data_IF_861901053480
#
_entry.id   IF_861901053480
#
_cell.length_a   1.000
_cell.length_b   1.000
_cell.length_c   1.000
_cell.angle_alpha   90.00
_cell.angle_beta   90.00
_cell.angle_gamma   90.00
#
_symmetry.space_group_name_H-M   'P 1'
#
loop_
_entity.id
_entity.type
_entity.pdbx_description
1 polymer ?
#
# COMPACT_ATOMS: atom_id res chain seq x y z
N UNK A 1 -67.44 -59.85 -65.08
CA UNK A 1 -68.01 -58.94 -66.06
C UNK A 1 -66.94 -57.68 -66.62
N UNK A 2 -66.59 -57.74 -67.32
CA UNK A 2 -65.47 -57.17 -68.00
C UNK A 2 -65.82 -55.78 -68.43
N UNK A 3 -65.59 -54.39 -67.44
CA UNK A 3 -65.65 -53.48 -67.81
C UNK A 3 -65.26 -52.95 -69.02
N UNK A 4 -66.10 -52.54 -70.18
CA UNK A 4 -65.78 -51.94 -71.24
C UNK A 4 -64.68 -50.78 -70.89
N UNK A 5 -63.51 -51.10 -71.43
CA UNK A 5 -62.57 -49.79 -70.77
C UNK A 5 -62.89 -48.54 -72.25
N UNK A 6 -63.99 -48.58 -73.14
CA UNK A 6 -64.16 -47.86 -74.01
C UNK A 6 -65.39 -47.31 -73.87
N UNK A 7 -66.04 -47.42 -72.26
CA UNK A 7 -67.16 -46.60 -72.54
C UNK A 7 -67.39 -45.36 -72.66
N UNK A 8 -67.49 -44.46 -73.36
CA UNK A 8 -67.89 -43.25 -73.60
C UNK A 8 -68.27 -42.90 -72.53
N UNK A 9 -69.73 -43.21 -72.23
CA UNK A 9 -70.67 -42.48 -70.81
C UNK A 9 -70.25 -42.46 -69.69
N UNK A 10 -69.32 -43.52 -69.11
CA UNK A 10 -68.35 -44.14 -68.08
C UNK A 10 -67.34 -42.80 -68.22
N UNK A 11 -66.58 -42.87 -68.96
CA UNK A 11 -65.66 -41.40 -69.01
C UNK A 11 -66.08 -40.10 -69.14
N UNK A 12 -66.99 -39.90 -69.65
CA UNK A 12 -68.02 -38.68 -69.60
C UNK A 12 -68.33 -38.38 -68.32
N UNK A 13 -68.94 -39.33 -67.85
CA UNK A 13 -69.51 -39.22 -66.37
C UNK A 13 -68.42 -39.61 -65.18
N UNK A 14 -66.76 -39.92 -65.08
CA UNK A 14 -66.37 -39.26 -64.53
C UNK A 14 -65.68 -37.90 -65.27
N UNK A 15 -65.71 -37.25 -66.21
CA UNK A 15 -64.91 -36.08 -66.37
C UNK A 15 -66.12 -35.23 -66.01
N UNK A 16 -67.26 -35.02 -66.24
CA UNK A 16 -68.50 -34.35 -65.02
C UNK A 16 -67.87 -34.16 -63.76
N UNK A 17 -67.56 -35.43 -62.99
CA UNK A 17 -67.54 -35.91 -61.53
C UNK A 17 -65.98 -34.72 -61.26
N UNK A 18 -65.12 -34.57 -62.15
CA UNK A 18 -63.52 -34.04 -61.88
C UNK A 18 -64.24 -32.35 -62.74
N UNK A 19 -65.15 -32.09 -62.99
CA UNK A 19 -65.43 -30.76 -63.34
C UNK A 19 -65.92 -30.14 -62.20
N UNK A 20 -66.98 -31.02 -61.48
CA UNK A 20 -67.46 -30.31 -60.15
C UNK A 20 -66.47 -30.53 -58.72
N UNK A 21 -65.59 -31.36 -59.08
CA UNK A 21 -64.56 -31.35 -57.92
C UNK A 21 -63.50 -29.79 -57.81
N UNK A 22 -63.31 -29.34 -59.53
CA UNK A 22 -62.60 -28.50 -59.87
C UNK A 22 -63.20 -27.64 -59.56
N UNK A 23 -64.71 -27.18 -60.13
CA UNK A 23 -65.11 -25.99 -59.28
C UNK A 23 -65.72 -25.81 -57.54
N UNK A 24 -65.41 -26.41 -57.04
CA UNK A 24 -65.57 -27.22 -55.23
C UNK A 24 -64.53 -26.42 -55.01
N UNK A 25 -62.82 -26.83 -55.21
CA UNK A 25 -61.86 -26.92 -55.41
C UNK A 25 -61.48 -25.00 -55.41
N UNK A 26 -62.02 -24.70 -56.48
CA UNK A 26 -61.93 -23.02 -56.87
C UNK A 26 -62.60 -22.35 -55.96
N UNK A 27 -63.81 -22.40 -55.30
CA UNK A 27 -64.85 -21.84 -54.95
C UNK A 27 -64.10 -22.25 -53.47
N UNK A 28 -63.40 -22.98 -52.88
CA UNK A 28 -62.93 -23.30 -51.55
C UNK A 28 -61.51 -22.49 -51.53
N UNK A 29 -61.00 -22.17 -53.03
CA UNK A 29 -59.91 -21.76 -52.56
C UNK A 29 -59.99 -19.68 -52.86
N UNK A 30 -60.93 -19.45 -53.04
CA UNK A 30 -61.77 -18.34 -53.21
C UNK A 30 -62.19 -17.61 -51.73
N UNK A 31 -62.44 -18.74 -50.89
CA UNK A 31 -62.69 -18.68 -49.51
C UNK A 31 -61.14 -18.92 -48.51
N UNK A 32 -60.36 -18.58 -49.69
CA UNK A 32 -58.88 -18.68 -48.58
C UNK A 32 -59.05 -20.30 -47.94
N UNK A 33 -59.93 -21.11 -47.96
CA UNK A 33 -59.63 -22.58 -47.28
C UNK A 33 -59.03 -23.10 -48.63
N UNK A 34 -57.84 -23.47 -48.38
CA UNK A 34 -57.04 -23.91 -49.75
C UNK A 34 -56.64 -25.74 -48.98
N UNK A 35 -56.63 -25.81 -47.70
CA UNK A 35 -56.56 -27.21 -46.98
C UNK A 35 -57.93 -27.92 -48.16
N UNK A 36 -59.20 -27.52 -47.49
CA UNK A 36 -60.26 -28.08 -48.55
C UNK A 36 -59.98 -28.32 -49.74
N UNK A 37 -59.78 -27.02 -50.27
CA UNK A 37 -59.30 -26.91 -51.86
C UNK A 37 -58.35 -28.05 -52.10
N UNK A 38 -57.12 -28.31 -52.16
CA UNK A 38 -56.43 -28.92 -51.89
C UNK A 38 -56.95 -30.69 -51.60
N UNK A 39 -57.97 -30.79 -51.30
CA UNK A 39 -58.64 -32.34 -50.32
C UNK A 39 -59.52 -31.90 -52.01
N UNK A 40 -60.35 -31.26 -51.99
CA UNK A 40 -60.91 -31.54 -53.20
C UNK A 40 -59.86 -31.83 -54.74
N UNK A 41 -59.59 -31.41 -54.89
CA UNK A 41 -58.35 -31.34 -55.99
C UNK A 41 -57.57 -33.06 -56.34
N UNK A 42 -57.28 -33.27 -55.21
CA UNK A 42 -56.94 -34.42 -54.69
C UNK A 42 -57.91 -35.76 -55.26
N UNK A 43 -59.11 -35.38 -55.00
CA UNK A 43 -60.17 -36.08 -54.95
C UNK A 43 -60.60 -36.55 -56.63
N UNK A 44 -61.23 -35.00 -56.98
CA UNK A 44 -61.23 -34.70 -58.81
C UNK A 44 -59.81 -35.63 -59.55
N UNK A 45 -58.18 -35.86 -58.85
CA UNK A 45 -57.29 -36.19 -59.54
C UNK A 45 -57.41 -37.79 -59.60
N UNK A 46 -57.76 -38.03 -58.23
CA UNK A 46 -57.98 -39.47 -58.22
C UNK A 46 -59.10 -40.06 -59.24
N UNK A 47 -59.86 -39.63 -59.41
CA UNK A 47 -61.01 -40.18 -60.41
C UNK A 47 -60.66 -39.69 -61.99
N UNK A 48 -59.79 -38.64 -62.46
CA UNK A 48 -59.25 -38.07 -63.84
C UNK A 48 -57.91 -37.74 -63.63
N UNK A 49 -56.83 -38.66 -63.37
CA UNK A 49 -55.62 -37.89 -63.06
C UNK A 49 -55.04 -37.43 -64.11
N UNK A 50 -55.48 -37.11 -65.67
CA UNK A 50 -55.18 -36.62 -66.82
C UNK A 50 -56.09 -35.11 -66.81
N UNK A 51 -56.63 -34.90 -65.91
CA UNK A 51 -57.72 -33.97 -66.21
C UNK A 51 -56.93 -32.26 -66.56
N UNK A 52 -57.33 -31.48 -67.72
CA UNK A 52 -56.56 -30.30 -68.15
C UNK A 52 -56.37 -29.26 -67.00
N UNK A 53 -57.15 -28.99 -65.89
CA UNK A 53 -57.67 -27.92 -65.09
C UNK A 53 -56.97 -28.52 -63.90
N UNK A 54 -57.10 -29.12 -63.67
CA UNK A 54 -56.75 -29.60 -62.14
C UNK A 54 -55.52 -29.52 -61.46
N UNK A 55 -54.52 -29.66 -62.40
CA UNK A 55 -52.84 -29.82 -62.25
C UNK A 55 -52.46 -27.82 -62.26
N UNK A 56 -53.21 -27.51 -63.19
CA UNK A 56 -52.45 -25.88 -62.90
C UNK A 56 -53.30 -25.06 -61.85
N UNK A 57 -54.64 -25.84 -61.32
CA UNK A 57 -55.21 -25.36 -59.81
C UNK A 57 -54.62 -25.89 -59.04
N UNK A 58 -54.00 -27.16 -58.52
CA UNK A 58 -53.37 -27.79 -57.66
C UNK A 58 -51.76 -26.74 -57.25
N UNK A 59 -51.08 -26.86 -58.24
CA UNK A 59 -49.61 -25.55 -58.34
C UNK A 59 -50.39 -23.94 -57.33
N UNK A 60 -51.35 -23.72 -58.13
CA UNK A 60 -51.38 -22.46 -57.68
C UNK A 60 -52.27 -22.52 -56.20
N UNK A 61 -53.18 -23.25 -55.89
CA UNK A 61 -53.38 -23.87 -54.52
C UNK A 61 -52.76 -23.83 -53.39
N UNK A 62 -51.49 -25.13 -53.77
CA UNK A 62 -50.25 -25.25 -52.96
C UNK A 62 -49.09 -23.84 -52.82
N UNK A 63 -48.82 -22.95 -54.01
CA UNK A 63 -48.70 -21.75 -53.89
C UNK A 63 -49.05 -20.92 -53.06
N UNK A 64 -50.70 -20.16 -52.84
CA UNK A 64 -51.34 -19.80 -51.99
C UNK A 64 -51.08 -20.18 -50.76
N UNK A 65 -51.23 -21.36 -50.39
CA UNK A 65 -51.35 -22.19 -48.87
C UNK A 65 -49.48 -21.61 -48.74
N UNK A 66 -48.52 -21.74 -49.31
CA UNK A 66 -47.24 -21.57 -48.69
C UNK A 66 -46.87 -20.61 -48.54
N UNK A 67 -47.91 -19.18 -48.87
CA UNK A 67 -47.22 -18.08 -48.69
C UNK A 67 -48.55 -17.55 -47.78
N UNK A 68 -49.58 -18.16 -47.55
CA UNK A 68 -50.34 -17.43 -45.92
C UNK A 68 -49.78 -18.57 -45.09
N UNK A 69 -48.86 -19.90 -44.89
CA UNK A 69 -48.11 -20.34 -44.01
C UNK A 69 -46.79 -19.56 -43.69
N UNK A 70 -46.45 -19.21 -44.57
CA UNK A 70 -44.86 -18.18 -44.47
C UNK A 70 -45.37 -17.13 -43.78
N UNK A 71 -46.61 -16.06 -44.07
CA UNK A 71 -47.29 -14.79 -43.56
C UNK A 71 -47.46 -15.37 -41.85
N UNK A 72 -48.28 -16.84 -41.89
CA UNK A 72 -48.51 -17.01 -40.56
C UNK A 72 -46.88 -17.33 -39.38
N UNK A 73 -46.24 -17.48 -40.20
CA UNK A 73 -44.68 -17.92 -39.51
C UNK A 73 -44.35 -16.69 -39.22
N UNK A 74 -44.20 -15.75 -39.90
CA UNK A 74 -43.74 -14.18 -40.20
C UNK A 74 -44.91 -13.73 -38.51
N UNK A 75 -45.91 -13.77 -38.76
CA UNK A 75 -46.86 -13.15 -37.55
C UNK A 75 -46.17 -13.70 -36.06
N UNK A 76 -45.95 -14.91 -36.12
CA UNK A 76 -45.61 -15.65 -35.16
C UNK A 76 -44.26 -15.24 -34.74
N UNK A 77 -43.57 -15.43 -35.54
CA UNK A 77 -41.56 -14.69 -35.56
C UNK A 77 -42.14 -13.39 -34.84
N UNK A 78 -42.79 -12.56 -35.53
CA UNK A 78 -42.92 -10.82 -35.06
C UNK A 78 -43.56 -10.85 -33.76
N UNK A 79 -44.34 -11.41 -33.15
CA UNK A 79 -45.12 -11.65 -31.71
C UNK A 79 -43.96 -12.37 -31.12
N UNK A 80 -42.64 -13.27 -30.75
CA UNK A 80 -42.05 -13.61 -30.14
C UNK A 80 -40.65 -12.54 -29.82
N UNK A 81 -40.14 -11.92 -31.26
CA UNK A 81 -39.60 -11.00 -31.08
C UNK A 81 -40.13 -9.58 -30.51
N UNK A 82 -41.25 -9.59 -30.18
CA UNK A 82 -42.17 -8.34 -29.45
C UNK A 82 -42.10 -8.63 -28.22
N UNK A 83 -42.20 -10.13 -27.88
CA UNK A 83 -41.87 -11.13 -26.37
C UNK A 83 -40.47 -10.92 -25.73
N UNK A 84 -40.12 -10.96 -26.37
CA UNK A 84 -38.46 -11.11 -26.42
C UNK A 84 -37.80 -9.65 -25.74
N UNK A 85 -38.09 -8.57 -26.39
CA UNK A 85 -37.92 -6.99 -26.31
C UNK A 85 -38.84 -6.53 -25.41
N UNK A 86 -39.51 -6.76 -24.59
CA UNK A 86 -40.31 -6.38 -23.69
C UNK A 86 -39.48 -7.30 -22.83
N UNK A 87 -39.17 -8.32 -22.79
CA UNK A 87 -38.15 -8.77 -21.43
C UNK A 87 -37.33 -8.63 -21.39
N UNK A 88 -35.88 -8.14 -22.35
CA UNK A 88 -34.92 -7.67 -22.27
C UNK A 88 -35.21 -5.73 -21.80
N UNK A 89 -35.69 -5.15 -22.06
CA UNK A 89 -35.77 -4.13 -20.59
C UNK A 89 -36.12 -4.19 -19.65
N UNK A 90 -37.15 -5.07 -19.71
CA UNK A 90 -37.63 -5.72 -17.46
C UNK A 90 -35.82 -6.12 -17.50
N UNK A 91 -35.21 -6.71 -18.06
CA UNK A 91 -33.88 -7.48 -17.59
C UNK A 91 -32.69 -5.77 -17.52
N UNK A 92 -33.29 -5.26 -17.89
CA UNK A 92 -32.15 -4.14 -17.97
C UNK A 92 -32.75 -3.11 -16.70
N UNK A 93 -33.78 -2.98 -16.36
CA UNK A 93 -34.61 -2.52 -15.41
C UNK A 93 -33.81 -3.09 -13.89
N UNK A 94 -33.84 -4.09 -14.32
CA UNK A 94 -33.43 -5.19 -12.79
C UNK A 94 -31.73 -5.26 -12.97
N UNK A 95 -31.15 -4.38 -13.61
CA UNK A 95 -30.00 -4.53 -13.62
C UNK A 95 -29.05 -6.02 -14.43
N UNK A 96 -29.91 -6.70 -14.88
CA UNK A 96 -29.67 -7.73 -15.55
C UNK A 96 -29.17 -8.01 -16.51
N UNK A 97 -27.89 -7.11 -16.53
CA UNK A 97 -27.51 -6.89 -17.43
C UNK A 97 -26.10 -7.91 -18.99
N UNK A 98 -25.63 -8.51 -18.48
CA UNK A 98 -24.82 -9.79 -18.63
C UNK A 98 -24.74 -10.80 -17.33
N UNK A 99 -25.48 -10.35 -16.49
CA UNK A 99 -25.20 -11.69 -15.47
C UNK A 99 -26.55 -12.01 -14.74
N UNK A 100 -27.61 -12.76 -14.52
CA UNK A 100 -26.43 -13.94 -14.23
C UNK A 100 -26.81 -14.79 -16.11
N UNK A 101 -25.90 -15.46 -15.89
CA UNK A 101 -25.28 -16.02 -17.20
C UNK A 101 -26.82 -16.68 -17.83
N UNK A 102 -27.91 -16.93 -17.49
CA UNK A 102 -28.87 -17.63 -18.22
C UNK A 102 -29.95 -16.71 -18.28
N UNK A 103 -30.28 -15.78 -17.43
CA UNK A 103 -31.24 -14.99 -17.53
C UNK A 103 -30.69 -12.82 -17.81
N UNK A 104 -30.20 -12.75 -18.40
CA UNK A 104 -29.86 -11.09 -18.77
C UNK A 104 -29.78 -10.89 -19.99
N UNK A 105 -30.05 -8.94 -20.44
CA UNK A 105 -30.89 -8.60 -21.79
C UNK A 105 -29.66 -8.88 -22.43
N UNK A 106 -28.45 -9.17 -22.50
CA UNK A 106 -27.51 -9.06 -23.48
C UNK A 106 -28.07 -10.43 -24.52
N UNK A 107 -28.30 -11.62 -23.41
CA UNK A 107 -28.81 -12.55 -24.13
C UNK A 107 -30.06 -13.28 -24.71
N UNK A 108 -30.93 -11.85 -24.08
CA UNK A 108 -32.52 -11.82 -24.92
C UNK A 108 -32.32 -11.38 -26.00
N UNK A 109 -31.37 -10.29 -26.42
CA UNK A 109 -31.24 -9.54 -27.38
C UNK A 109 -30.39 -10.26 -28.47
N UNK A 110 -29.14 -10.94 -28.15
CA UNK A 110 -28.57 -12.03 -28.84
C UNK A 110 -29.36 -13.35 -29.71
N UNK A 111 -30.37 -13.44 -28.76
CA UNK A 111 -31.86 -14.61 -29.27
C UNK A 111 -32.50 -13.64 -30.49
N UNK A 112 -33.31 -12.10 -30.24
CA UNK A 112 -33.88 -11.69 -31.19
C UNK A 112 -32.86 -11.47 -32.43
N UNK A 113 -31.78 -11.21 -32.71
CA UNK A 113 -30.95 -11.38 -33.70
C UNK A 113 -30.26 -12.79 -34.34
N UNK A 114 -30.92 -13.78 -33.63
CA UNK A 114 -30.46 -15.21 -34.55
C UNK A 114 -31.77 -15.33 -34.84
N UNK A 115 -32.89 -14.77 -34.83
CA UNK A 115 -34.36 -14.66 -35.38
C UNK A 115 -34.48 -13.56 -36.62
N UNK A 116 -34.32 -12.40 -35.73
CA UNK A 116 -34.15 -11.14 -36.87
C UNK A 116 -32.81 -10.52 -37.01
N UNK A 117 -31.42 -10.96 -37.70
CA UNK A 117 -30.43 -10.41 -37.62
C UNK A 117 -30.11 -8.86 -38.05
N UNK A 118 -31.60 -8.04 -38.69
CA UNK A 118 -31.52 -6.55 -38.98
C UNK A 118 -32.58 -5.87 -37.89
N UNK A 119 -32.94 -6.47 -37.00
CA UNK A 119 -33.59 -6.06 -35.61
C UNK A 119 -33.24 -4.57 -35.24
N UNK A 120 -33.38 -3.59 -35.22
CA UNK A 120 -32.80 -2.55 -35.52
C UNK A 120 -32.86 -1.98 -33.32
N UNK A 121 -33.92 -2.98 -33.10
CA UNK A 121 -34.23 -2.41 -31.13
C UNK A 121 -33.48 -3.11 -30.79
N UNK A 122 -32.90 -4.47 -31.12
CA UNK A 122 -31.96 -5.54 -30.43
C UNK A 122 -30.74 -4.87 -30.56
N UNK A 123 -30.32 -4.51 -32.23
CA UNK A 123 -28.87 -3.63 -31.95
C UNK A 123 -28.69 -2.38 -31.17
N UNK A 124 -29.95 -1.65 -31.18
CA UNK A 124 -29.69 -0.63 -30.20
C UNK A 124 -29.77 -1.10 -28.14
N UNK A 125 -30.21 -2.08 -28.56
CA UNK A 125 -30.08 -2.92 -26.97
C UNK A 125 -29.07 -2.97 -26.29
N UNK A 126 -27.93 -3.18 -26.97
CA UNK A 126 -26.48 -3.55 -26.47
C UNK A 126 -26.57 -2.22 -26.17
N UNK A 127 -26.22 -1.20 -26.87
CA UNK A 127 -26.22 0.42 -26.64
C UNK A 127 -27.17 0.97 -25.13
N UNK A 128 -28.08 0.53 -25.02
CA UNK A 128 -28.63 0.21 -23.75
C UNK A 128 -28.40 0.19 -22.65
N UNK A 129 -27.77 -1.76 -23.00
CA UNK A 129 -27.20 -1.87 -22.12
C UNK A 129 -25.47 -1.09 -21.54
N UNK A 130 -24.62 -1.07 -22.57
CA UNK A 130 -23.93 0.30 -22.48
C UNK A 130 -23.63 1.54 -21.35
N UNK A 131 -25.03 1.99 -21.63
CA UNK A 131 -25.49 2.90 -21.15
C UNK A 131 -25.87 3.05 -19.69
N UNK A 132 -26.68 1.64 -19.17
CA UNK A 132 -26.48 1.17 -17.77
C UNK A 132 -25.16 0.93 -17.27
N UNK A 133 -24.24 0.63 -18.04
CA UNK A 133 -22.98 0.18 -17.65
C UNK A 133 -21.96 1.63 -16.99
N UNK A 134 -22.26 2.40 -17.90
CA UNK A 134 -21.95 4.00 -17.91
C UNK A 134 -22.51 4.46 -16.57
N UNK A 135 -23.07 4.65 -16.07
CA UNK A 135 -24.38 5.14 -14.95
C UNK A 135 -23.49 4.45 -13.98
N UNK A 136 -23.20 3.43 -13.74
CA UNK A 136 -22.64 2.31 -12.70
C UNK A 136 -21.42 2.85 -12.48
N UNK A 137 -20.71 2.77 -13.55
CA UNK A 137 -19.29 3.06 -14.04
C UNK A 137 -19.13 4.41 -12.88
N UNK A 138 -19.97 5.00 -13.57
CA UNK A 138 -19.70 6.96 -13.00
C UNK A 138 -19.88 7.06 -11.61
N UNK A 139 -20.99 6.25 -10.29
CA UNK A 139 -21.27 5.96 -9.74
C UNK A 139 -19.86 5.54 -8.75
N UNK A 140 -19.36 4.83 -9.46
CA UNK A 140 -18.13 4.04 -8.52
C UNK A 140 -17.30 5.02 -8.66
N UNK A 141 -17.27 5.59 -9.85
CA UNK A 141 -16.17 6.75 -10.16
C UNK A 141 -16.08 7.73 -8.59
N UNK A 142 -17.18 8.32 -8.44
CA UNK A 142 -17.46 9.39 -7.97
C UNK A 142 -17.31 9.15 -6.40
N UNK A 143 -17.89 7.65 -6.04
CA UNK A 143 -17.35 6.74 -4.75
C UNK A 143 -15.85 6.58 -4.48
N UNK A 144 -14.99 7.16 -5.43
CA UNK A 144 -14.07 6.93 -5.49
C UNK A 144 -12.87 5.71 -5.81
N UNK A 145 -14.34 4.47 -5.84
CA UNK A 145 -14.07 3.64 -6.32
C UNK A 145 -13.54 3.27 -8.16
N UNK A 146 -12.36 3.85 -8.05
CA UNK A 146 -11.93 3.90 -9.95
C UNK A 146 -11.41 2.33 -10.28
N UNK A 147 -11.24 1.09 -9.48
CA UNK A 147 -11.20 -0.22 -9.80
C UNK A 147 -12.26 -0.74 -9.90
N UNK A 148 -13.28 -0.47 -9.24
CA UNK A 148 -14.55 -0.71 -9.53
C UNK A 148 -15.25 -0.23 -10.19
N UNK A 149 -14.94 1.00 -11.15
CA UNK A 149 -15.55 1.47 -12.38
C UNK A 149 -14.72 1.18 -13.25
N UNK A 150 -14.09 1.02 -13.84
CA UNK A 150 -12.49 0.22 -14.19
C UNK A 150 -13.51 -1.21 -14.84
N UNK A 151 -13.68 -1.96 -14.01
CA UNK A 151 -14.37 -3.22 -14.22
C UNK A 151 -15.79 -3.31 -14.66
N UNK A 152 -16.48 -2.26 -14.31
CA UNK A 152 -18.32 -2.09 -14.90
C UNK A 152 -17.81 -1.58 -16.36
N UNK A 153 -17.25 -0.48 -16.72
CA UNK A 153 -16.77 0.14 -17.90
C UNK A 153 -16.45 -1.16 -18.64
N UNK A 154 -15.47 -1.94 -18.52
CA UNK A 154 -15.00 -3.17 -18.89
C UNK A 154 -15.94 -4.36 -19.60
N UNK A 155 -17.24 -4.43 -18.63
CA UNK A 155 -18.21 -5.04 -18.82
C UNK A 155 -18.98 -4.24 -20.28
N UNK A 156 -19.15 -3.17 -19.98
CA UNK A 156 -20.10 -2.24 -20.78
C UNK A 156 -19.92 -2.50 -22.68
N UNK A 157 -18.21 -2.01 -22.10
CA UNK A 157 -17.37 -2.25 -23.71
C UNK A 157 -17.58 -3.55 -24.35
N UNK A 158 -17.80 -4.68 -23.21
CA UNK A 158 -17.55 -6.25 -23.77
C UNK A 158 -18.87 -6.06 -24.54
N UNK A 159 -19.85 -5.33 -24.16
CA UNK A 159 -21.51 -5.22 -24.90
C UNK A 159 -21.49 -4.21 -26.05
N UNK A 160 -20.97 -3.27 -26.16
CA UNK A 160 -20.73 -2.11 -26.99
C UNK A 160 -19.56 -1.48 -27.11
N UNK A 161 -18.72 -2.50 -27.99
CA UNK A 161 -16.99 -2.26 -27.54
C UNK A 161 -17.37 -0.08 -27.98
N UNK A 162 -18.06 0.29 -29.15
CA UNK A 162 -17.59 1.09 -29.87
C UNK A 162 -18.31 2.77 -28.61
N UNK A 163 -18.90 2.23 -27.91
CA UNK A 163 -19.82 3.19 -26.76
C UNK A 163 -19.03 4.72 -26.52
N UNK A 164 -19.13 5.62 -26.76
CA UNK A 164 -18.55 6.65 -27.05
C UNK A 164 -18.19 7.24 -25.60
N UNK A 165 -18.90 7.17 -24.43
CA UNK A 165 -18.95 7.68 -23.18
C UNK A 165 -18.45 6.61 -22.20
N UNK A 166 -18.38 5.34 -22.55
CA UNK A 166 -17.51 4.44 -22.29
C UNK A 166 -16.15 4.41 -22.04
N UNK A 167 -15.75 4.88 -23.36
CA UNK A 167 -14.54 4.63 -23.58
C UNK A 167 -13.72 5.80 -23.03
N UNK A 168 -14.79 7.70 -23.18
CA UNK A 168 -14.09 8.66 -22.69
C UNK A 168 -13.97 8.80 -21.09
N UNK A 169 -14.67 7.81 -19.91
CA UNK A 169 -14.71 7.29 -19.04
C UNK A 169 -13.41 6.40 -18.78
N UNK A 170 -13.47 5.47 -19.44
CA UNK A 170 -12.74 4.38 -18.96
C UNK A 170 -10.74 5.31 -19.16
N UNK A 171 -10.93 6.22 -20.18
CA UNK A 171 -9.35 6.92 -20.30
C UNK A 171 -9.32 7.56 -18.91
N UNK A 172 -10.58 8.51 -18.49
CA UNK A 172 -10.69 9.49 -17.42
C UNK A 172 -10.54 8.66 -16.36
N UNK A 173 -10.54 7.79 -16.22
CA UNK A 173 -10.51 7.02 -14.76
C UNK A 173 -8.73 6.34 -14.47
N UNK A 174 -8.44 5.87 -15.88
CA UNK A 174 -7.52 5.23 -16.27
C UNK A 174 -6.17 6.44 -15.77
N UNK A 175 -6.45 7.75 -16.11
CA UNK A 175 -5.89 9.27 -15.77
C UNK A 175 -5.56 9.19 -14.51
N UNK A 176 -6.86 9.12 -13.86
CA UNK A 176 -7.15 9.46 -12.04
C UNK A 176 -6.44 8.19 -11.31
N UNK A 177 -6.24 7.42 -11.93
CA UNK A 177 -5.29 5.96 -11.14
C UNK A 177 -4.30 6.12 -11.43
N UNK A 178 -3.54 6.71 -12.07
CA UNK A 178 -2.39 6.87 -12.30
C UNK A 178 -1.44 8.15 -11.95
N UNK A 179 -2.67 8.99 -11.85
CA UNK A 179 -2.13 10.25 -10.84
C UNK A 179 -2.23 10.10 -9.50
N UNK A 180 -3.14 8.97 -9.01
CA UNK A 180 -3.12 8.48 -7.21
C UNK A 180 -1.61 7.64 -7.07
N UNK A 181 -1.52 6.98 -8.06
CA UNK A 181 -0.38 6.04 -7.90
C UNK A 181 0.98 7.08 -8.01
N UNK A 182 1.21 8.45 -8.66
CA UNK A 182 2.09 9.04 -8.94
C UNK A 182 2.47 10.05 -7.55
N UNK A 183 1.02 10.44 -7.26
CA UNK A 183 0.73 11.04 -6.03
C UNK A 183 1.16 10.47 -4.55
N UNK A 184 0.89 9.13 -4.42
CA UNK A 184 1.17 8.26 -3.40
C UNK A 184 2.97 7.73 -3.06
N UNK A 185 3.59 7.99 -5.00
CA UNK A 185 4.88 7.64 -4.87
C UNK A 185 5.34 8.69 -4.67
N UNK A 186 5.03 9.84 -5.37
CA UNK A 186 5.41 11.24 -4.24
C UNK A 186 5.64 11.45 -2.59
N UNK A 187 4.34 10.91 -2.22
CA UNK A 187 4.08 11.23 -0.99
C UNK A 187 5.52 10.56 -0.27
N UNK A 188 5.33 9.25 -0.56
CA UNK A 188 6.47 8.11 -0.01
C UNK A 188 7.50 8.89 -0.18
N UNK A 189 7.93 9.10 -1.40
CA UNK A 189 9.21 10.04 -1.60
C UNK A 189 9.52 10.57 -0.93
N UNK A 190 8.91 11.61 -0.88
CA UNK A 190 8.92 13.03 0.28
C UNK A 190 8.93 12.51 1.63
N UNK A 191 8.13 11.72 2.42
CA UNK A 191 8.38 11.11 3.88
C UNK A 191 9.70 10.44 3.87
N UNK A 192 10.74 9.62 2.89
CA UNK A 192 11.50 8.89 2.77
C UNK A 192 12.84 10.37 3.06
N UNK A 193 12.63 11.31 2.32
CA UNK A 193 13.36 12.29 2.42
C UNK A 193 13.67 12.99 3.63
N UNK A 194 12.29 13.18 4.42
CA UNK A 194 11.78 14.23 5.40
C UNK A 194 12.98 13.16 6.72
N UNK A 195 12.36 11.77 6.60
CA UNK A 195 13.26 10.93 7.26
C UNK A 195 14.77 11.18 7.33
N UNK A 196 15.26 11.04 6.27
CA UNK A 196 16.36 10.82 6.45
C UNK A 196 16.76 12.16 6.66
N UNK A 197 16.26 13.50 6.29
CA UNK A 197 16.85 14.63 6.95
C UNK A 197 17.05 14.76 8.42
N UNK A 198 15.77 14.20 9.40
CA UNK A 198 15.96 13.78 10.48
C UNK A 198 16.85 13.45 11.28
N UNK A 199 16.88 11.89 10.31
CA UNK A 199 18.18 11.64 10.99
C UNK A 199 19.68 12.00 10.75
N UNK A 200 20.06 12.72 9.51
CA UNK A 200 20.87 13.03 9.23
C UNK A 200 21.13 14.89 10.79
N UNK A 201 20.00 15.51 11.00
CA UNK A 201 20.17 16.10 11.76
C UNK A 201 20.12 15.96 13.12
N UNK A 202 19.28 14.71 13.77
CA UNK A 202 19.74 13.74 14.64
C UNK A 202 21.15 13.25 14.53
N UNK A 203 21.80 13.36 14.24
CA UNK A 203 23.09 12.35 13.69
C UNK A 203 24.17 13.69 13.98
N UNK A 204 24.25 14.47 13.62
CA UNK A 204 25.03 15.67 13.70
C UNK A 204 24.65 16.98 14.83
N UNK A 205 23.63 16.89 15.69
CA UNK A 205 23.40 16.90 16.96
C UNK A 205 23.42 16.24 18.18
N UNK A 206 23.44 14.84 17.71
CA UNK A 206 24.53 13.78 18.60
C UNK A 206 25.62 13.89 18.37
N UNK A 207 26.39 13.95 17.57
CA UNK A 207 27.98 14.27 17.15
C UNK A 207 28.45 15.50 18.08
N UNK A 208 27.68 16.79 17.71
CA UNK A 208 28.05 17.88 18.43
C UNK A 208 28.10 17.75 19.93
N UNK A 209 26.97 17.18 20.50
CA UNK A 209 26.79 16.82 22.18
C UNK A 209 27.91 15.89 22.49
N UNK A 210 28.30 14.97 21.65
CA UNK A 210 29.65 13.88 21.96
C UNK A 210 30.88 14.92 21.62
N UNK A 211 31.08 15.91 21.07
CA UNK A 211 32.18 16.66 20.56
C UNK A 211 32.37 17.74 22.23
N UNK A 212 30.69 17.89 22.41
CA UNK A 212 31.11 19.12 23.33
C UNK A 212 31.40 18.51 24.91
N UNK A 213 30.60 17.37 25.03
CA UNK A 213 31.21 16.25 26.25
C UNK A 213 32.65 16.15 26.35
N UNK A 214 33.27 15.39 24.97
CA UNK A 214 34.82 15.53 24.83
C UNK A 214 35.75 17.03 25.27
N UNK A 215 35.40 17.55 24.71
CA UNK A 215 35.92 19.20 25.09
C UNK A 215 35.51 19.42 26.97
N UNK A 216 34.47 18.94 27.27
CA UNK A 216 33.99 19.65 29.03
C UNK A 216 35.44 18.39 29.29
N UNK A 217 35.19 17.34 29.20
CA UNK A 217 36.33 16.16 29.67
C UNK A 217 37.76 16.10 29.46
N UNK A 218 38.30 16.90 28.64
CA UNK A 218 39.41 17.18 28.35
C UNK A 218 39.73 18.56 28.98
N UNK A 219 38.60 19.18 29.10
CA UNK A 219 38.60 20.90 30.07
C UNK A 219 39.12 20.63 31.56
N UNK A 220 38.59 18.97 32.06
CA UNK A 220 38.37 18.69 33.42
C UNK A 220 39.71 18.28 33.57
N UNK A 221 40.47 17.38 32.53
CA UNK A 221 41.11 16.77 32.74
C UNK A 221 42.64 17.49 32.79
N UNK A 222 42.71 18.69 32.12
CA UNK A 222 43.77 19.68 31.76
C UNK A 222 43.65 20.12 33.30
N UNK A 223 42.44 20.71 33.99
CA UNK A 223 42.00 21.30 35.12
C UNK A 223 42.86 20.24 36.04
N UNK A 224 42.76 19.00 36.18
CA UNK A 224 43.39 18.39 37.32
C UNK A 224 44.80 17.91 37.16
N UNK A 225 45.09 17.89 35.85
CA UNK A 225 46.48 17.81 36.07
C UNK A 225 47.22 19.32 36.44
N UNK A 226 46.52 20.42 36.15
CA UNK A 226 47.18 21.65 36.57
C UNK A 226 46.81 21.41 38.26
N UNK A 227 46.30 21.45 38.46
CA UNK A 227 45.91 20.77 40.21
C UNK A 227 47.01 20.03 41.24
N UNK A 228 46.56 19.05 40.32
CA UNK A 228 48.14 18.45 40.29
C UNK A 228 49.43 18.83 40.56
N UNK A 229 49.84 19.11 39.36
CA UNK A 229 51.52 20.22 39.45
C UNK A 229 51.36 21.23 40.07
N UNK A 230 50.46 21.68 40.31
CA UNK A 230 49.99 23.10 41.16
C UNK A 230 50.78 22.37 42.61
N UNK A 231 50.06 21.55 43.54
CA UNK A 231 49.82 20.74 44.50
C UNK A 231 51.49 20.37 45.06
N UNK A 232 52.04 19.81 43.61
CA UNK A 232 53.47 19.04 43.43
C UNK A 232 53.95 20.14 43.70
N UNK A 233 54.34 20.93 43.03
CA UNK A 233 54.75 22.45 43.39
C UNK A 233 54.90 23.36 44.56
N UNK A 234 53.52 23.40 45.28
CA UNK A 234 53.56 23.69 46.21
C UNK A 234 54.08 22.35 47.65
N UNK A 235 53.92 21.47 47.29
CA UNK A 235 54.46 20.00 48.36
C UNK A 235 56.23 20.48 48.47
N UNK A 236 56.84 20.40 47.13
CA UNK A 236 58.00 20.95 47.08
C UNK A 236 58.63 22.42 47.06
N UNK A 237 57.91 22.92 47.06
CA UNK A 237 58.12 24.61 47.85
C UNK A 237 58.44 24.49 49.64
N UNK A 238 57.38 23.70 50.07
CA UNK A 238 57.26 23.31 51.66
C UNK A 238 58.03 22.34 52.01
N UNK A 239 58.68 21.75 50.95
CA UNK A 239 59.86 20.72 51.21
C UNK A 239 61.22 21.38 51.59
N UNK A 240 61.29 22.15 50.27
CA UNK A 240 62.38 22.75 50.37
C UNK A 240 62.51 23.84 51.60
N UNK A 241 61.65 24.73 51.75
CA UNK A 241 61.37 25.73 53.36
C UNK A 241 61.63 24.92 54.37
N UNK A 242 60.68 23.61 54.39
CA UNK A 242 61.23 23.16 55.65
C UNK A 242 62.76 22.81 55.76
N UNK A 243 63.62 22.34 54.66
CA UNK A 243 65.04 22.23 54.35
C UNK A 243 65.52 23.06 55.02
N UNK A 244 65.63 24.38 54.34
CA UNK A 244 66.15 26.04 54.71
C UNK A 244 65.59 26.00 55.80
N UNK A 245 64.57 25.97 57.05
CA UNK A 245 64.43 25.88 58.34
C UNK A 245 65.22 25.36 59.71
N UNK A 246 65.14 24.04 58.76
CA UNK A 246 65.79 22.95 59.33
C UNK A 246 67.31 23.26 59.51
N UNK A 247 68.16 23.42 58.53
CA UNK A 247 69.78 24.20 58.13
C UNK A 247 69.58 25.40 59.36
N UNK A 248 68.46 26.52 59.26
CA UNK A 248 68.63 27.38 59.94
C UNK A 248 68.65 27.37 61.45
N UNK A 249 67.56 26.19 62.10
CA UNK A 249 67.83 25.46 63.07
C UNK A 249 69.03 25.21 63.39
N UNK A 250 69.66 24.25 62.87
CA UNK A 250 70.70 23.51 62.78
C UNK A 250 71.94 24.24 62.81
N UNK A 251 72.29 25.52 61.96
CA UNK A 251 73.09 26.26 61.89
C UNK A 251 72.85 27.28 63.92
N UNK A 252 72.11 27.56 63.72
CA UNK A 252 71.70 28.02 65.11
C UNK A 252 71.87 27.38 66.10
N UNK A 253 71.55 26.11 66.28
CA UNK A 253 72.21 24.99 67.14
C UNK A 253 73.27 24.73 67.36
N UNK A 254 74.56 24.68 66.15
CA UNK A 254 75.94 25.02 65.96
C UNK A 254 76.21 26.02 66.87
N UNK A 255 75.89 27.47 66.63
CA UNK A 255 76.21 28.32 67.20
C UNK A 255 75.94 28.38 68.35
N UNK A 256 74.61 28.08 69.11
CA UNK A 256 74.60 27.84 70.62
C UNK A 256 75.39 26.84 71.01
N UNK A 257 75.64 25.85 70.79
CA UNK A 257 76.60 24.51 71.18
C UNK A 257 78.22 24.94 70.79
N UNK A 258 78.44 26.00 70.18
CA UNK A 258 79.99 26.58 69.86
C UNK A 258 79.87 27.38 71.01
N UNK A 259 79.08 28.32 70.93
CA UNK A 259 79.09 29.76 72.33
C UNK A 259 78.99 28.57 73.52
N UNK A 260 78.07 27.51 74.13
CA UNK A 260 78.09 26.91 75.06
C UNK A 260 79.34 26.10 75.47
N UNK A 261 80.14 25.87 74.64
CA UNK A 261 81.68 25.21 74.36
C UNK A 261 82.76 25.94 74.61
N UNK A 262 82.35 27.26 73.80
CA UNK A 262 83.12 28.62 74.76
C UNK A 262 83.33 29.21 76.42
N UNK A 263 81.92 28.80 76.75
CA UNK A 263 81.48 29.33 77.96
C UNK A 263 81.71 27.95 79.10
N UNK A 264 82.00 26.82 78.57
CA UNK A 264 82.30 26.12 79.40
C UNK A 264 83.56 25.50 79.22
N UNK A 265 84.49 25.61 78.38
CA UNK A 265 85.99 26.24 78.17
C UNK A 265 86.53 26.74 78.81
N UNK A 266 85.61 28.13 78.97
CA UNK A 266 86.13 29.38 80.08
C UNK A 266 85.46 29.39 81.64
N UNK A 267 84.52 28.32 81.66
CA UNK A 267 84.00 27.77 83.36
C UNK A 267 85.58 26.66 83.89
N UNK A 268 85.87 26.13 82.64
CA UNK A 268 87.23 25.17 83.42
C UNK A 268 88.50 25.43 83.01
N UNK A 269 88.65 26.53 82.46
CA UNK A 269 89.90 27.68 82.56
C UNK A 269 89.86 28.05 84.05
N UNK A 270 88.69 28.24 84.48
CA UNK A 270 88.27 29.02 85.42
C UNK A 270 88.09 28.38 86.70
N UNK A 271 87.88 26.76 86.89
CA UNK A 271 88.08 25.93 87.69
C UNK A 271 89.39 25.55 87.71
N UNK A 272 90.41 25.35 86.78
CA UNK A 272 91.92 24.82 86.65
C UNK A 272 92.13 26.49 87.03
N UNK A 273 92.30 27.45 87.10
CA UNK A 273 92.57 28.43 87.66
C UNK A 273 92.49 28.40 89.09
N UNK A 274 91.42 27.91 89.69
CA UNK A 274 91.06 28.28 90.81
C UNK A 274 91.49 26.84 91.49
N UNK A 275 91.90 26.10 91.30
CA UNK A 275 92.37 24.89 91.31
C UNK A 275 93.71 24.85 91.57
N UNK A 276 94.17 25.43 90.42
CA UNK A 276 96.22 25.79 90.34
C UNK A 276 95.96 27.01 91.46
N UNK A 277 95.50 28.22 92.01
CA UNK A 277 95.12 28.88 93.34
C UNK A 277 95.18 28.47 94.63
N UNK A 278 94.55 26.93 94.56
CA UNK A 278 94.30 26.37 96.00
C UNK A 278 95.46 25.01 95.86
N UNK A 279 96.21 25.11 94.73
CA UNK A 279 97.21 24.22 95.15
C UNK A 279 98.30 25.41 95.13
N UNK A 280 98.38 26.51 94.80
CA UNK A 280 99.39 27.60 95.10
C UNK A 280 98.85 28.19 96.86
N UNK A 281 97.76 28.29 97.46
CA UNK A 281 97.50 28.37 98.99
C UNK A 281 97.59 26.92 99.71
N UNK A 282 97.39 26.07 99.35
CA UNK A 282 98.39 25.08 99.84
C UNK A 282 99.95 25.13 100.46
N UNK A 283 100.36 25.44 99.39
CA UNK A 283 101.94 25.22 98.92
C UNK A 283 102.51 26.37 100.23
N UNK A 284 101.66 27.92 100.35
CA UNK A 284 102.06 28.73 101.24
C UNK A 284 101.40 29.23 102.62
N UNK A 285 101.87 27.95 103.38
CA UNK A 285 101.57 28.01 104.59
C UNK A 285 103.00 28.25 104.97
N UNK A 286 103.69 29.03 106.04
CA UNK A 286 104.79 29.24 106.89
C UNK A 286 104.72 29.01 108.14
N UNK A 287 105.97 28.60 108.57
CA UNK A 287 106.01 27.92 110.13
C UNK A 287 106.22 29.20 111.09
N UNK A 288 106.23 29.32 112.49
CA UNK A 288 106.08 30.45 113.42
C UNK A 288 107.42 30.64 113.82
N UNK A 289 107.76 31.67 113.94
CA UNK A 289 108.91 32.23 114.65
C UNK A 289 108.66 31.92 116.54
N UNK A 290 109.35 31.71 117.33
CA UNK A 290 109.82 31.62 118.63
C UNK A 290 110.19 32.96 119.41
N UNK A 291 109.42 33.42 120.45
CA UNK A 291 109.99 34.08 121.90
C UNK A 291 109.16 34.57 122.76
N UNK A 292 109.13 34.61 124.29
CA UNK A 292 109.66 34.35 125.59
C UNK A 292 108.89 33.71 126.19
N UNK A 293 109.02 33.43 127.70
CA UNK A 293 108.87 32.78 128.77
C UNK A 293 108.49 33.70 129.73
N UNK A 294 106.91 33.85 130.31
CA UNK A 294 107.12 34.41 132.20
C UNK A 294 105.81 34.24 132.62
N UNK A 295 105.27 32.80 133.21
CA UNK A 295 105.05 32.77 134.55
C UNK A 295 104.17 33.82 134.95
N UNK A 296 102.49 33.47 135.13
CA UNK A 296 102.37 32.94 136.80
C UNK A 296 100.52 32.24 136.37
N UNK A 297 100.53 31.47 137.43
CA UNK A 297 99.43 31.23 138.50
C UNK A 297 98.65 29.83 138.44
N UNK A 298 99.38 28.87 139.11
CA UNK A 298 98.70 28.36 139.80
C UNK A 298 97.30 28.61 139.87
N UNK A 299 96.20 28.19 139.97
CA UNK A 299 95.22 26.70 140.58
C UNK A 299 93.98 26.20 139.88
#
# INVERSE_FOLDING_TARGET
MQLDPDNQQARQGLATLADRYQQLAEQQSQQEDFQASLDSIKKGLQIAPDHESLRPLLEQVQAKRAEELEKSREGEQQQRITQLLEQAEQQIEQLRLTSPADNNAYQTYQQILELDPDNEQAKQGFQKIGDRYLKLAERYQRNGSLPASLNTIDKGLGVAPDHPELLALRKAVQSDLAQQEQRREAEEAQRRQAETERQRSAEETRRKALEDERRRQANLEKQRQTEQARRKAAEEERRRQAKLEEQRKAEEARRQAEQARRQQAELERQRAAEEAARRQAQEQRPQPAPEKPRMFGTF
#
